data_IF_568793223178
#
_entry.id   IF_568793223178
#
_cell.length_a   1.000
_cell.length_b   1.000
_cell.length_c   1.000
_cell.angle_alpha   90.00
_cell.angle_beta   90.00
_cell.angle_gamma   90.00
#
_symmetry.space_group_name_H-M   'P 1'
#
loop_
_entity.id
_entity.type
_entity.pdbx_description
1 polymer ?
#
# COMPACT_ATOMS: atom_id res chain seq x y z
N UNK A 1 -20.59 -8.18 12.63
CA UNK A 1 -20.91 -8.04 11.40
C UNK A 1 -22.00 -9.26 11.00
N UNK A 2 -21.24 -10.41 10.96
CA UNK A 2 -22.32 -11.78 10.83
C UNK A 2 -23.22 -11.81 11.25
N UNK A 3 -23.59 -11.92 12.63
CA UNK A 3 -24.77 -11.30 13.15
C UNK A 3 -25.60 -10.35 12.49
N UNK A 4 -25.92 -9.51 11.77
CA UNK A 4 -26.12 -8.70 11.00
C UNK A 4 -26.06 -9.22 9.45
N UNK A 5 -25.59 -9.90 8.95
CA UNK A 5 -25.23 -9.94 7.20
C UNK A 5 -25.43 -11.70 7.12
N UNK A 6 -26.51 -11.88 5.73
CA UNK A 6 -26.15 -13.42 5.57
C UNK A 6 -24.81 -13.33 4.49
N UNK A 7 -24.40 -12.04 3.69
CA UNK A 7 -23.35 -12.30 3.18
C UNK A 7 -22.56 -10.98 3.17
N UNK A 8 -21.38 -11.47 2.82
CA UNK A 8 -19.92 -10.70 3.57
C UNK A 8 -19.20 -10.71 2.30
N UNK A 9 -18.94 -8.97 1.10
CA UNK A 9 -18.38 -9.03 -0.12
C UNK A 9 -17.04 -7.82 0.89
N UNK A 10 -15.77 -8.41 0.24
CA UNK A 10 -14.78 -7.85 1.32
C UNK A 10 -14.43 -7.49 -0.40
N UNK A 11 -14.43 -6.00 -0.65
CA UNK A 11 -14.00 -5.10 -1.59
C UNK A 11 -11.93 -4.36 -1.38
N UNK A 12 -10.99 -5.36 -2.39
CA UNK A 12 -9.85 -4.73 -2.03
C UNK A 12 -9.36 -4.43 -2.63
N UNK A 13 -9.00 -3.13 -2.64
CA UNK A 13 -7.65 -1.96 -3.17
C UNK A 13 -6.26 -2.05 -3.35
N UNK A 14 -6.02 -1.78 -4.29
CA UNK A 14 -4.77 -2.02 -4.10
C UNK A 14 -4.16 -0.21 -3.70
N UNK A 15 -2.94 -0.15 -2.65
CA UNK A 15 -2.76 0.96 -2.12
C UNK A 15 -2.13 2.20 -3.11
N UNK A 16 -1.75 1.69 -4.76
CA UNK A 16 -1.35 2.38 -5.79
C UNK A 16 -2.95 3.12 -6.12
N UNK A 17 -3.76 2.04 -6.22
CA UNK A 17 -5.19 2.41 -6.72
C UNK A 17 -5.79 3.66 -5.83
N UNK A 18 -5.31 3.28 -4.33
CA UNK A 18 -6.12 3.94 -3.01
C UNK A 18 -5.51 5.79 -3.52
N UNK A 19 -4.29 5.50 -3.76
CA UNK A 19 -3.32 7.10 -4.39
C UNK A 19 -3.83 7.62 -5.12
N UNK A 20 -4.72 6.99 -6.28
CA UNK A 20 -5.35 7.55 -7.24
C UNK A 20 -6.64 8.68 -7.44
N UNK A 21 -7.60 7.78 -6.03
CA UNK A 21 -8.58 7.58 -5.66
C UNK A 21 -8.32 9.42 -4.70
N UNK A 22 -7.66 8.79 -3.86
CA UNK A 22 -7.16 10.31 -2.85
C UNK A 22 -6.81 11.46 -3.73
N UNK A 23 -5.94 11.26 -4.77
CA UNK A 23 -5.31 12.36 -5.38
C UNK A 23 -6.35 13.03 -6.23
N UNK A 24 -7.15 12.30 -7.13
CA UNK A 24 -8.54 13.01 -7.58
C UNK A 24 -9.76 13.55 -7.08
N UNK A 25 -9.66 13.14 -5.63
CA UNK A 25 -11.14 14.24 -4.72
C UNK A 25 -10.42 15.55 -4.36
N UNK A 26 -11.59 16.37 -4.50
CA UNK A 26 -11.61 17.82 -4.41
C UNK A 26 -11.12 18.13 -3.13
N UNK A 27 -9.56 19.13 -2.69
CA UNK A 27 -9.48 19.35 -1.57
C UNK A 27 -10.37 19.90 -0.81
N UNK A 28 -11.65 19.82 -1.02
CA UNK A 28 -12.90 20.47 0.04
C UNK A 28 -12.99 19.34 1.11
N UNK A 29 -12.94 18.29 1.13
CA UNK A 29 -13.00 17.22 2.17
C UNK A 29 -11.62 16.73 3.08
N UNK A 30 -10.43 17.34 2.71
CA UNK A 30 -8.85 16.76 3.48
C UNK A 30 -8.30 18.05 3.21
N UNK A 31 -8.42 19.47 3.72
CA UNK A 31 -7.85 19.61 4.45
C UNK A 31 -7.75 20.49 5.43
N UNK A 32 -6.55 20.30 5.90
CA UNK A 32 -5.95 20.77 7.22
C UNK A 32 -5.16 21.84 6.76
N UNK A 33 -5.96 23.53 7.31
CA UNK A 33 -5.11 24.50 6.85
C UNK A 33 -3.87 24.87 6.97
N UNK A 34 -3.12 23.44 7.53
CA UNK A 34 -1.90 24.32 8.25
C UNK A 34 -0.71 23.10 7.98
N UNK A 35 -0.10 23.37 6.52
CA UNK A 35 1.12 22.64 6.82
C UNK A 35 1.73 23.30 5.87
N UNK A 36 1.97 23.57 4.63
CA UNK A 36 2.60 23.89 3.42
C UNK A 36 2.45 25.31 2.91
N UNK A 37 2.54 26.29 2.89
CA UNK A 37 2.90 27.67 2.55
C UNK A 37 2.17 27.26 0.94
N UNK A 38 1.69 28.46 0.51
CA UNK A 38 0.91 28.48 -0.56
C UNK A 38 1.34 28.24 -2.08
N UNK A 39 2.56 28.11 -2.35
CA UNK A 39 3.40 28.12 -3.49
C UNK A 39 3.56 26.45 -3.97
N UNK A 40 3.06 25.00 -3.40
CA UNK A 40 3.29 24.25 -3.72
C UNK A 40 2.05 23.23 -3.64
N UNK A 41 0.97 23.87 -4.51
CA UNK A 41 -0.81 23.31 -4.95
C UNK A 41 -0.41 21.98 -5.11
N UNK A 42 -0.06 21.56 -6.06
CA UNK A 42 -0.38 20.21 -6.82
C UNK A 42 0.50 19.26 -6.09
N UNK A 43 1.90 19.50 -5.85
CA UNK A 43 2.63 18.52 -5.33
C UNK A 43 2.34 18.20 -3.90
N UNK A 44 2.12 19.59 -3.18
CA UNK A 44 1.61 19.67 -1.87
C UNK A 44 0.38 18.88 -1.44
N UNK A 45 -0.58 18.96 -2.35
CA UNK A 45 -1.76 17.34 -2.33
C UNK A 45 -1.27 16.22 -2.88
N UNK A 46 -0.50 15.71 -3.51
CA UNK A 46 0.19 14.33 -3.45
C UNK A 46 1.02 13.61 -1.84
N UNK A 47 1.27 15.06 -1.50
CA UNK A 47 2.13 14.75 0.00
C UNK A 47 1.24 14.25 1.36
N UNK A 48 0.82 15.63 0.97
CA UNK A 48 -0.96 15.14 2.26
C UNK A 48 -1.70 13.80 2.01
N UNK A 49 -1.61 13.71 0.65
CA UNK A 49 -3.04 12.49 0.76
C UNK A 49 -1.72 11.31 0.87
N UNK A 50 -0.86 11.39 0.00
CA UNK A 50 0.20 10.20 0.92
C UNK A 50 0.33 10.01 2.22
N UNK A 51 0.39 10.82 3.11
CA UNK A 51 0.91 10.87 4.42
C UNK A 51 -0.70 10.68 5.25
N UNK A 52 -1.46 11.13 4.48
CA UNK A 52 -2.67 10.74 5.24
C UNK A 52 -3.40 9.38 5.20
N UNK A 53 -2.96 8.92 3.72
CA UNK A 53 -3.12 7.62 3.12
C UNK A 53 -2.03 6.77 4.25
N UNK A 54 -0.90 6.91 4.60
CA UNK A 54 0.08 5.88 5.10
C UNK A 54 -0.21 5.99 6.53
N UNK A 55 -0.09 6.78 7.20
CA UNK A 55 -0.23 7.21 8.55
C UNK A 55 -1.67 6.76 9.48
N UNK A 56 -3.04 6.99 8.40
CA UNK A 56 -4.34 7.16 9.17
C UNK A 56 -5.29 6.46 8.42
N UNK A 57 -5.28 6.33 6.90
CA UNK A 57 -6.27 4.74 6.11
C UNK A 57 -5.44 3.75 6.29
N UNK A 58 -4.05 3.49 6.12
CA UNK A 58 -4.12 1.96 5.69
C UNK A 58 -3.42 1.42 7.10
N UNK A 59 -3.46 1.92 8.36
CA UNK A 59 -3.16 1.28 9.54
C UNK A 59 -4.52 0.64 10.02
N UNK A 60 -5.86 1.69 9.54
CA UNK A 60 -7.37 1.76 9.81
C UNK A 60 -7.60 0.29 9.18
N UNK A 61 -7.51 0.33 7.74
CA UNK A 61 -7.87 -0.71 6.84
C UNK A 61 -7.39 -2.00 7.28
N UNK A 62 -5.68 -1.92 7.33
CA UNK A 62 -5.54 -3.25 8.36
C UNK A 62 -5.81 -3.83 8.90
N UNK A 63 -6.34 -2.85 9.92
CA UNK A 63 -6.71 -3.49 10.99
C UNK A 63 -7.89 -4.60 10.56
N UNK A 64 -9.07 -3.92 10.16
CA UNK A 64 -9.94 -3.99 9.16
C UNK A 64 -10.18 -5.41 8.44
N UNK A 65 -9.25 -5.26 7.51
CA UNK A 65 -8.74 -6.74 6.85
C UNK A 65 -8.53 -8.15 7.95
N UNK A 66 -7.81 -8.06 8.76
CA UNK A 66 -7.66 -9.37 9.38
C UNK A 66 -9.00 -9.93 10.03
N UNK A 67 -9.76 -8.75 10.24
CA UNK A 67 -10.81 -9.36 10.25
C UNK A 67 -11.82 -9.59 9.40
N UNK A 68 -11.94 -8.98 8.03
CA UNK A 68 -12.90 -9.33 7.28
C UNK A 68 -12.39 -10.87 6.41
N UNK A 69 -11.05 -10.68 6.21
CA UNK A 69 -10.71 -12.04 5.17
C UNK A 69 -10.88 -12.93 5.89
N UNK A 70 -10.88 -13.41 7.40
CA UNK A 70 -11.63 -14.70 7.95
C UNK A 70 -13.25 -15.08 7.93
N UNK A 71 -13.96 -13.78 7.75
CA UNK A 71 -15.25 -14.13 7.64
C UNK A 71 -15.73 -13.79 6.06
N UNK A 72 -15.12 -13.23 5.19
CA UNK A 72 -15.78 -12.87 3.94
C UNK A 72 -16.29 -14.23 3.31
N UNK A 73 -17.56 -14.21 2.70
CA UNK A 73 -17.58 -15.30 1.53
C UNK A 73 -16.87 -15.10 -0.06
N UNK A 74 -16.88 -13.32 -0.46
CA UNK A 74 -16.41 -13.11 -1.57
C UNK A 74 -14.96 -12.46 -1.09
N UNK A 75 -14.17 -12.35 -2.23
CA UNK A 75 -13.45 -11.29 -2.35
C UNK A 75 -13.54 -10.90 -4.02
N UNK A 76 -13.21 -9.56 -4.09
CA UNK A 76 -13.58 -8.51 -4.95
C UNK A 76 -12.38 -7.86 -4.92
N UNK A 77 -11.52 -8.02 -6.28
CA UNK A 77 -10.83 -7.07 -6.67
C UNK A 77 -11.57 -5.77 -7.12
N UNK A 78 -11.06 -4.38 -6.18
CA UNK A 78 -11.94 -3.14 -6.17
C UNK A 78 -10.98 -2.26 -7.43
N UNK A 79 -9.80 -2.60 -8.02
CA UNK A 79 -8.77 -1.00 -8.74
C UNK A 79 -9.88 -0.76 -10.18
N UNK A 80 -10.78 -1.50 -10.59
CA UNK A 80 -11.22 -1.60 -11.62
C UNK A 80 -12.86 -1.77 -11.45
N UNK A 81 -13.64 -0.85 -11.86
CA UNK A 81 -15.29 -0.51 -12.03
C UNK A 81 -15.83 -1.35 -12.90
N UNK A 82 -15.17 -1.09 -14.14
CA UNK A 82 -15.55 -1.77 -15.39
C UNK A 82 -15.16 -3.24 -15.64
N UNK A 83 -14.35 -3.46 -14.72
CA UNK A 83 -14.15 -4.96 -14.82
C UNK A 83 -13.93 -5.92 -13.49
N UNK A 84 -15.03 -5.85 -12.48
CA UNK A 84 -15.40 -6.50 -11.36
C UNK A 84 -14.99 -8.12 -11.32
N UNK A 85 -14.00 -8.36 -10.70
CA UNK A 85 -13.53 -9.51 -10.32
C UNK A 85 -14.02 -10.06 -8.91
N UNK A 86 -15.16 -11.29 -9.05
CA UNK A 86 -15.67 -11.33 -7.63
C UNK A 86 -15.01 -13.00 -7.50
N UNK A 87 -14.34 -13.68 -6.30
CA UNK A 87 -13.53 -14.50 -6.47
C UNK A 87 -14.55 -15.14 -4.79
N UNK A 88 -14.85 -16.52 -5.08
CA UNK A 88 -15.48 -16.61 -3.66
C UNK A 88 -14.10 -17.36 -3.09
N UNK A 89 -14.58 -17.63 -1.81
CA UNK A 89 -13.56 -17.20 -0.71
C UNK A 89 -12.82 -18.90 -0.25
N UNK A 90 -13.37 -20.05 -1.23
CA UNK A 90 -12.80 -21.16 -0.95
C UNK A 90 -11.25 -20.85 -1.94
N UNK A 91 -12.10 -20.27 -3.10
CA UNK A 91 -10.67 -20.31 -4.30
C UNK A 91 -9.86 -19.35 -3.75
N UNK A 92 -10.08 -18.25 -3.38
CA UNK A 92 -9.20 -16.95 -2.88
C UNK A 92 -8.41 -17.48 -2.02
N UNK A 93 -8.69 -17.94 -1.18
CA UNK A 93 -7.57 -18.78 0.32
C UNK A 93 -6.95 -19.74 -0.53
N UNK A 94 -7.16 -20.67 -1.73
CA UNK A 94 -6.97 -21.32 -2.09
C UNK A 94 -5.21 -20.84 -2.85
N UNK A 95 -5.42 -19.56 -3.61
CA UNK A 95 -4.62 -18.67 -4.14
C UNK A 95 -3.70 -17.83 -3.30
N UNK A 96 -4.47 -17.47 -2.31
CA UNK A 96 -3.62 -16.93 -1.23
C UNK A 96 -2.62 -17.79 -0.82
N UNK A 97 -2.96 -19.16 -0.39
CA UNK A 97 -1.64 -20.45 0.35
C UNK A 97 -0.97 -21.12 -0.78
N UNK A 98 -1.24 -21.07 -2.42
CA UNK A 98 -0.34 -21.17 -3.18
C UNK A 98 0.74 -20.06 -3.12
N UNK A 99 0.56 -18.81 -3.25
CA UNK A 99 1.25 -17.70 -3.48
C UNK A 99 2.64 -17.58 -2.17
N UNK A 100 1.94 -17.88 -1.01
CA UNK A 100 3.02 -18.20 -0.15
C UNK A 100 4.26 -19.22 0.01
N UNK A 101 4.33 -20.12 -0.56
CA UNK A 101 4.80 -21.24 -0.72
C UNK A 101 5.54 -20.78 -2.22
N UNK A 102 5.85 -19.80 -3.06
CA UNK A 102 6.28 -20.01 -4.38
C UNK A 102 7.22 -18.61 -4.12
N UNK A 103 8.44 -18.24 -4.82
CA UNK A 103 9.00 -17.10 -4.87
C UNK A 103 7.67 -16.32 -5.49
N UNK A 104 7.76 -15.13 -5.45
CA UNK A 104 6.54 -14.10 -5.97
C UNK A 104 7.41 -12.60 -6.30
N UNK A 105 6.96 -12.09 -7.19
CA UNK A 105 7.68 -10.69 -7.71
C UNK A 105 6.16 -9.73 -7.53
N UNK A 106 6.82 -9.27 -6.66
CA UNK A 106 6.08 -7.51 -6.55
C UNK A 106 6.05 -6.94 -7.57
N UNK A 107 4.74 -6.32 -7.97
CA UNK A 107 4.17 -5.05 -8.69
C UNK A 107 5.13 -3.84 -8.23
N UNK A 108 6.09 -3.09 -8.85
CA UNK A 108 6.70 -1.85 -8.38
C UNK A 108 5.63 -1.04 -8.42
N UNK A 109 5.47 0.13 -7.25
CA UNK A 109 4.89 1.41 -7.07
C UNK A 109 5.88 2.94 -7.01
N UNK A 110 5.04 3.26 -8.17
CA UNK A 110 5.98 4.72 -8.05
C UNK A 110 5.04 5.60 -7.47
N UNK A 111 5.96 6.51 -6.88
CA UNK A 111 5.02 7.59 -5.56
C UNK A 111 5.86 9.32 -5.68
N UNK A 112 5.22 10.20 -6.09
CA UNK A 112 5.61 11.82 -6.56
C UNK A 112 5.83 12.00 -5.57
N UNK A 113 6.74 13.36 -5.25
CA UNK A 113 6.67 14.43 -4.31
C UNK A 113 7.37 15.46 -4.64
N UNK A 114 7.29 16.32 -3.69
CA UNK A 114 7.77 18.13 -4.21
C UNK A 114 9.19 17.67 -4.66
N UNK A 115 10.13 17.22 -3.89
CA UNK A 115 11.20 17.08 -4.75
C UNK A 115 11.66 15.99 -5.17
N UNK A 116 10.89 15.35 -5.78
CA UNK A 116 10.91 14.12 -6.34
C UNK A 116 11.68 14.44 -8.03
N UNK A 117 12.07 13.18 -8.33
CA UNK A 117 13.55 13.67 -9.46
C UNK A 117 13.01 13.14 -10.68
N UNK A 118 13.65 13.25 -11.95
CA UNK A 118 13.05 13.03 -13.18
C UNK A 118 14.15 11.35 -13.61
N UNK A 119 14.89 10.69 -12.88
CA UNK A 119 15.90 10.38 -13.14
C UNK A 119 15.49 8.90 -13.40
N UNK A 120 14.76 8.25 -12.44
CA UNK A 120 13.85 7.37 -12.47
C UNK A 120 12.63 7.02 -13.19
N UNK A 121 11.90 8.32 -13.39
CA UNK A 121 10.94 8.41 -14.28
C UNK A 121 11.24 7.83 -15.90
N UNK A 122 12.51 8.58 -16.22
CA UNK A 122 13.38 8.11 -17.50
C UNK A 122 13.46 6.70 -17.56
N UNK A 123 14.79 6.26 -16.61
CA UNK A 123 14.87 5.38 -16.41
C UNK A 123 13.78 4.04 -16.73
N UNK A 124 13.01 4.22 -15.90
CA UNK A 124 11.63 2.98 -16.33
C UNK A 124 10.40 3.75 -16.95
N UNK A 125 10.84 4.69 -18.18
CA UNK A 125 9.88 4.55 -18.68
C UNK A 125 8.65 5.34 -18.51
N UNK A 126 8.22 5.74 -16.95
CA UNK A 126 7.16 6.06 -16.26
C UNK A 126 6.02 6.77 -17.01
N UNK A 127 4.90 7.30 -16.66
CA UNK A 127 3.83 7.71 -17.78
C UNK A 127 4.00 9.14 -17.49
N UNK A 128 4.00 10.05 -18.66
CA UNK A 128 3.97 11.52 -18.66
C UNK A 128 2.85 12.11 -17.55
N UNK A 129 2.14 11.37 -17.24
CA UNK A 129 1.31 12.10 -16.40
C UNK A 129 1.67 12.26 -14.52
N UNK A 130 3.04 11.44 -14.60
CA UNK A 130 3.46 11.29 -13.23
C UNK A 130 4.33 12.00 -13.21
N UNK A 131 4.06 13.32 -12.35
CA UNK A 131 4.49 14.92 -12.34
C UNK A 131 6.11 14.37 -12.16
N UNK A 132 6.63 13.71 -11.48
CA UNK A 132 8.25 13.11 -10.99
C UNK A 132 8.02 11.93 -10.20
N UNK A 133 9.42 10.68 -9.77
CA UNK A 133 9.56 10.04 -9.12
C UNK A 133 10.18 10.27 -7.78
N UNK A 134 9.63 10.50 -6.93
CA UNK A 134 10.57 10.35 -5.44
C UNK A 134 10.76 8.74 -4.91
N UNK A 135 10.08 8.56 -4.48
CA UNK A 135 10.08 7.23 -4.40
C UNK A 135 10.32 5.88 -5.30
N UNK A 136 10.89 5.01 -5.18
CA UNK A 136 10.55 3.56 -6.04
C UNK A 136 10.47 2.59 -5.29
N UNK A 137 9.34 1.92 -4.76
CA UNK A 137 9.42 0.52 -4.21
C UNK A 137 9.36 -0.30 -5.51
N UNK A 138 10.50 -1.01 -5.24
CA UNK A 138 10.71 -2.32 -6.70
C UNK A 138 11.08 -3.48 -5.81
N UNK A 139 11.93 -3.35 -4.60
CA UNK A 139 12.41 -4.67 -4.48
C UNK A 139 11.00 -5.45 -3.56
N UNK A 140 11.07 -4.85 -2.53
CA UNK A 140 10.01 -4.90 -1.16
C UNK A 140 9.58 -4.15 -0.42
N UNK A 141 8.03 -3.83 -0.29
CA UNK A 141 7.67 -3.21 0.19
C UNK A 141 5.77 -3.55 0.62
N UNK A 142 5.09 -3.23 1.57
CA UNK A 142 3.99 -3.57 2.01
C UNK A 142 2.88 -2.57 1.31
N UNK A 143 3.20 -1.67 0.32
CA UNK A 143 2.44 -0.81 -0.54
C UNK A 143 2.80 -1.51 -1.99
N UNK A 144 3.39 -2.51 -1.98
CA UNK A 144 2.90 -3.17 -3.47
C UNK A 144 1.98 -3.94 -3.37
N UNK A 145 1.96 -4.55 -4.63
CA UNK A 145 0.69 -5.49 -4.84
C UNK A 145 1.27 -7.22 -6.00
N UNK A 146 0.42 -7.99 -5.88
CA UNK A 146 0.86 -9.19 -7.01
C UNK A 146 0.47 -8.58 -8.24
N UNK A 147 0.57 -9.27 -9.22
CA UNK A 147 -0.26 -10.01 -10.33
C UNK A 147 -0.12 -11.31 -10.69
N UNK A 148 -1.73 -11.73 -10.36
CA UNK A 148 -1.54 -13.39 -10.47
C UNK A 148 -2.65 -13.46 -11.96
N UNK A 149 -1.69 -14.67 -11.94
CA UNK A 149 -2.63 -14.74 -14.08
C UNK A 149 -3.12 -16.30 -13.14
N UNK A 150 -4.58 -16.21 -13.71
CA UNK A 150 -5.43 -17.23 -13.78
C UNK A 150 -5.96 -17.74 -15.39
N UNK A 151 -5.61 -18.03 -15.75
CA UNK A 151 -6.18 -18.28 -17.44
C UNK A 151 -5.78 -17.03 -17.85
N UNK A 152 -6.97 -16.92 -18.32
CA UNK A 152 -6.86 -15.44 -18.81
C UNK A 152 -7.19 -13.84 -18.17
N UNK A 153 -7.71 -14.43 -16.81
CA UNK A 153 -8.30 -13.04 -15.86
C UNK A 153 -6.56 -13.06 -15.27
N UNK A 154 -6.63 -11.14 -15.02
CA UNK A 154 -5.13 -11.30 -14.19
C UNK A 154 -5.95 -10.58 -12.84
N UNK A 155 -5.22 -10.88 -11.71
CA UNK A 155 -6.14 -10.10 -10.21
C UNK A 155 -4.69 -9.56 -10.08
N UNK A 156 -5.18 -8.37 -9.57
CA UNK A 156 -4.04 -7.24 -8.18
C UNK A 156 -4.68 -8.02 -7.17
N UNK A 157 -3.64 -8.20 -6.30
CA UNK A 157 -4.00 -8.84 -4.88
C UNK A 157 -3.07 -8.02 -4.12
N UNK A 158 -2.85 -6.78 -3.18
CA UNK A 158 -2.28 -6.15 -2.30
C UNK A 158 -1.25 -7.08 -1.49
N UNK A 159 -0.39 -6.66 -1.31
CA UNK A 159 0.73 -7.50 -0.53
C UNK A 159 0.37 -7.42 0.65
N UNK A 160 -0.12 -6.44 1.13
CA UNK A 160 -0.43 -6.51 2.76
C UNK A 160 -1.67 -8.03 2.66
N UNK A 161 -2.17 -8.01 1.62
CA UNK A 161 -3.82 -9.02 1.61
C UNK A 161 -3.21 -10.21 2.02
N UNK A 162 -1.75 -10.66 0.73
CA UNK A 162 -1.12 -11.84 1.29
C UNK A 162 -0.43 -12.12 2.63
N UNK A 163 0.02 -10.85 3.32
CA UNK A 163 0.45 -11.00 4.49
C UNK A 163 -0.42 -11.66 5.68
N UNK A 164 -1.45 -10.60 5.78
CA UNK A 164 -2.77 -10.95 6.54
C UNK A 164 -3.16 -11.84 6.87
N UNK A 165 -2.82 -13.28 5.71
CA UNK A 165 -3.16 -14.33 5.55
C UNK A 165 -2.40 -15.57 5.85
N UNK A 166 -0.75 -15.14 5.35
CA UNK A 166 -0.31 -16.11 5.29
C UNK A 166 1.47 -15.10 5.87
N UNK A 167 1.53 -14.49 6.82
CA UNK A 167 2.25 -13.99 7.19
C UNK A 167 3.19 -14.56 7.79
N UNK A 168 3.36 -15.90 8.71
CA UNK A 168 4.31 -16.45 8.90
C UNK A 168 5.01 -17.38 7.90
N UNK A 169 4.37 -17.87 6.51
CA UNK A 169 4.84 -18.76 5.99
C UNK A 169 5.93 -17.62 4.75
N UNK A 170 5.45 -16.50 4.86
CA UNK A 170 6.16 -15.61 4.02
C UNK A 170 7.37 -14.92 4.53
N UNK A 171 7.46 -14.72 6.01
CA UNK A 171 8.52 -13.95 7.35
C UNK A 171 8.96 -15.21 7.67
N UNK A 172 8.79 -16.45 7.93
CA UNK A 172 9.19 -17.25 9.37
C UNK A 172 8.91 -16.54 10.38
N UNK A 173 8.82 -18.50 11.39
CA UNK A 173 8.25 -18.14 12.77
C UNK A 173 8.82 -17.05 13.56
N UNK A 174 10.47 -16.63 13.64
CA UNK A 174 11.18 -15.97 14.19
C UNK A 174 10.68 -14.71 14.31
N UNK A 175 10.62 -14.22 12.76
CA UNK A 175 9.80 -12.81 12.30
C UNK A 175 8.28 -12.68 12.85
N UNK A 176 7.61 -13.70 12.90
CA UNK A 176 6.39 -13.72 12.98
C UNK A 176 5.97 -13.48 14.63
N UNK A 177 7.09 -13.83 15.27
CA UNK A 177 6.74 -13.97 17.11
C UNK A 177 7.24 -12.78 17.48
N UNK A 178 8.35 -11.94 16.76
CA UNK A 178 8.88 -11.27 16.82
C UNK A 178 8.08 -9.66 16.82
N UNK A 179 7.42 -9.94 15.32
CA UNK A 179 6.36 -8.53 14.70
C UNK A 179 5.12 -8.59 14.82
N UNK A 180 4.75 -9.96 14.97
CA UNK A 180 3.15 -10.17 15.22
C UNK A 180 2.27 -9.33 14.05
N UNK A 181 2.63 -9.21 12.83
CA UNK A 181 2.15 -9.24 11.51
C UNK A 181 2.28 -7.96 11.11
N UNK A 182 3.94 -6.94 11.57
CA UNK A 182 4.37 -6.23 11.17
C UNK A 182 5.01 -6.36 10.20
N UNK A 183 5.14 -5.86 8.75
CA UNK A 183 6.39 -6.11 7.61
C UNK A 183 7.49 -5.33 8.05
N UNK A 184 8.80 -6.03 8.52
CA UNK A 184 9.68 -5.16 8.88
C UNK A 184 10.85 -4.26 7.69
N UNK A 185 10.32 -4.60 6.84
CA UNK A 185 11.37 -4.78 5.56
C UNK A 185 10.23 -3.46 4.67
N UNK A 186 10.93 -2.74 4.07
CA UNK A 186 10.76 -1.50 3.02
C UNK A 186 11.79 -1.03 2.82
N UNK A 187 12.16 -1.64 0.91
CA UNK A 187 13.25 -1.15 0.34
C UNK A 187 12.34 -0.27 -0.73
N UNK A 188 13.14 0.69 -0.94
CA UNK A 188 12.97 1.93 -2.09
C UNK A 188 14.18 2.74 -2.35
N UNK A 189 14.18 3.13 -3.92
CA UNK A 189 14.79 3.92 -3.95
C UNK A 189 14.25 5.38 -3.94
N UNK A 190 15.00 6.47 -3.41
CA UNK A 190 14.89 7.84 -3.48
C UNK A 190 15.43 8.41 -5.07
N UNK A 191 14.93 9.57 -5.16
CA UNK A 191 15.17 10.20 -6.50
C UNK A 191 14.95 11.39 -6.58
N UNK A 192 16.17 12.54 -6.13
CA UNK A 192 15.81 14.03 -6.42
C UNK A 192 16.90 14.69 -7.21
N UNK A 193 17.17 13.94 -8.63
CA UNK A 193 18.05 14.62 -9.85
C UNK A 193 17.09 15.68 -10.43
N UNK A 194 17.28 16.52 -10.60
CA UNK A 194 16.36 17.33 -11.64
C UNK A 194 15.39 17.52 -10.67
N UNK A 195 15.53 17.63 -9.26
CA UNK A 195 13.76 17.89 -8.61
C UNK A 195 14.32 18.60 -7.37
N UNK A 196 13.21 18.78 -6.52
CA UNK A 196 13.83 19.71 -5.55
C UNK A 196 14.86 19.19 -3.81
N UNK A 197 14.61 19.92 -2.99
CA UNK A 197 15.73 19.69 -1.79
C UNK A 197 14.90 18.46 -1.06
N UNK A 198 15.54 17.22 -0.71
CA UNK A 198 14.61 16.31 0.11
C UNK A 198 14.75 17.29 1.77
N UNK A 199 13.91 17.70 2.34
CA UNK A 199 13.77 18.03 3.77
C UNK A 199 14.70 17.08 4.13
N UNK A 200 15.39 17.87 5.59
CA UNK A 200 15.87 17.14 6.60
C UNK A 200 15.33 15.75 7.19
N UNK A 201 15.16 15.33 7.57
CA UNK A 201 14.35 14.40 8.34
C UNK A 201 15.37 13.48 9.65
N UNK A 202 14.73 13.20 11.06
CA UNK A 202 15.25 12.50 11.70
C UNK A 202 14.58 11.49 11.62
N UNK A 203 14.80 10.32 12.15
CA UNK A 203 14.00 9.24 12.23
C UNK A 203 13.76 8.78 13.68
N UNK A 204 12.78 8.46 14.45
CA UNK A 204 12.92 8.09 15.91
C UNK A 204 13.45 6.05 15.93
N UNK A 205 13.80 6.69 17.40
CA UNK A 205 15.08 5.04 17.12
C UNK A 205 13.78 3.92 17.97
N UNK A 206 13.76 2.87 17.89
CA UNK A 206 13.06 2.01 18.04
C UNK A 206 12.42 1.95 20.02
N UNK A 207 13.50 2.60 20.65
CA UNK A 207 12.71 2.63 21.80
C UNK A 207 11.60 3.62 21.81
N UNK A 208 12.00 4.94 21.27
CA UNK A 208 10.83 5.87 21.10
C UNK A 208 9.85 5.65 20.59
N UNK A 209 9.86 4.56 19.42
CA UNK A 209 8.59 4.32 18.65
C UNK A 209 7.57 3.34 19.80
N UNK A 210 8.36 2.39 20.07
CA UNK A 210 7.57 1.73 21.38
C UNK A 210 6.90 2.32 22.16
N UNK A 211 7.73 3.45 22.96
CA UNK A 211 7.23 3.77 24.34
C UNK A 211 6.10 4.87 23.74
N UNK A 212 6.14 5.70 22.67
CA UNK A 212 5.23 6.73 22.57
C UNK A 212 3.67 6.43 21.19
N UNK A 213 4.55 5.27 20.19
CA UNK A 213 3.71 4.34 19.20
C UNK A 213 2.91 3.35 19.81
N UNK A 214 3.24 2.18 20.86
CA UNK A 214 3.65 1.15 20.70
C UNK A 214 3.79 -0.09 19.76
N UNK A 215 4.44 0.74 18.45
CA UNK A 215 4.90 0.20 17.32
C UNK A 215 6.91 -1.12 17.69
N UNK A 216 6.51 -1.76 16.79
CA UNK A 216 8.00 -2.33 17.05
C UNK A 216 9.02 -2.33 16.56
N UNK A 217 9.12 -0.92 15.61
CA UNK A 217 10.66 -0.84 15.09
C UNK A 217 9.53 0.96 14.81
N UNK A 218 11.53 1.48 14.24
CA UNK A 218 11.13 3.34 14.09
C UNK A 218 11.15 2.99 12.35
#
# INVERSE_FOLDING_TARGET
>A
VRKFCDFLLYIDLTREKFYEIIQRRPPTMIRPKTFLGEGVADAGLSVDAFKLAHYIYFPVFDKQRRYVLKHLDYYVEGDSIDEIKLIPRKYFMKIIHELARRPIRLKPIYIPSPWGGQWIKRLRRLPEKLINCAWAFEAVAPEMSLIVKLKDIRLKIPFVTLLTCEYENIVGREIYRRFKGFFPIRVHYDDSFEGGNMAIQVHPDNKYIKENFNEPIG
#
